data_IF_812635930071
#
_entry.id   IF_812635930071
#
_cell.length_a   1.000
_cell.length_b   1.000
_cell.length_c   1.000
_cell.angle_alpha   90.00
_cell.angle_beta   90.00
_cell.angle_gamma   90.00
#
_symmetry.space_group_name_H-M   'P 1'
#
loop_
_entity.id
_entity.type
_entity.pdbx_description
1 polymer ?
#
# COMPACT_ATOMS: atom_id res chain seq x y z
N UNK A 1 -40.06 14.66 -1.21
CA UNK A 1 -38.97 15.97 -1.53
C UNK A 1 -38.32 16.73 -0.01
N UNK A 2 -37.15 15.84 0.64
CA UNK A 2 -37.11 16.14 1.92
C UNK A 2 -36.14 17.54 1.68
N UNK A 3 -36.32 18.59 2.58
CA UNK A 3 -35.35 19.76 3.08
C UNK A 3 -34.22 19.42 2.69
N UNK A 4 -33.75 18.79 3.39
CA UNK A 4 -32.30 18.43 3.45
C UNK A 4 -31.48 18.13 1.85
N UNK A 5 -31.91 18.03 0.81
CA UNK A 5 -31.14 17.57 -0.31
C UNK A 5 -31.46 19.47 -0.51
N UNK A 6 -32.12 20.29 -0.44
CA UNK A 6 -31.93 21.78 -1.09
C UNK A 6 -30.47 22.21 -0.13
N UNK A 7 -30.44 22.28 1.10
CA UNK A 7 -29.42 22.51 1.56
C UNK A 7 -27.68 21.96 1.19
N UNK A 8 -28.15 20.79 0.81
CA UNK A 8 -26.74 20.05 0.41
C UNK A 8 -26.47 20.31 -0.90
N UNK A 9 -27.47 20.77 -1.82
CA UNK A 9 -27.37 21.66 -3.34
C UNK A 9 -26.96 22.78 -3.10
N UNK A 10 -27.45 23.80 -2.31
CA UNK A 10 -26.97 25.04 -2.26
C UNK A 10 -25.68 24.90 -1.77
N UNK A 11 -25.11 24.38 -0.85
CA UNK A 11 -23.66 23.69 -0.20
C UNK A 11 -22.59 23.01 -1.39
N UNK A 12 -22.73 22.69 -2.24
CA UNK A 12 -22.62 22.49 -3.63
C UNK A 12 -22.37 22.99 -4.48
N UNK A 13 -22.95 24.27 -4.90
CA UNK A 13 -23.05 25.26 -5.64
C UNK A 13 -22.13 26.41 -5.13
N UNK A 14 -22.25 27.04 -3.64
CA UNK A 14 -21.60 28.06 -3.25
C UNK A 14 -20.06 27.51 -2.97
N UNK A 15 -19.81 25.68 -3.07
CA UNK A 15 -18.77 26.14 -3.06
C UNK A 15 -17.87 25.43 -3.70
N UNK A 16 -18.54 25.38 -5.29
CA UNK A 16 -18.46 25.41 -7.28
C UNK A 16 -17.91 26.92 -7.25
N UNK A 17 -18.94 27.72 -6.68
CA UNK A 17 -18.71 29.16 -6.59
C UNK A 17 -17.71 29.74 -6.76
N UNK A 18 -17.03 29.23 -5.65
CA UNK A 18 -15.47 29.69 -4.78
C UNK A 18 -14.47 29.21 -5.24
N UNK A 19 -15.14 27.65 -5.47
CA UNK A 19 -13.75 26.97 -6.23
C UNK A 19 -13.53 27.82 -7.75
N UNK A 20 -14.70 28.16 -8.45
CA UNK A 20 -14.05 28.68 -9.44
C UNK A 20 -13.95 30.44 -9.60
N UNK A 21 -14.18 31.16 -8.65
CA UNK A 21 -13.87 31.97 -8.40
C UNK A 21 -12.45 32.47 -7.99
N UNK A 22 -11.63 31.25 -6.87
CA UNK A 22 -10.49 31.44 -6.34
C UNK A 22 -9.67 30.55 -7.04
N UNK A 23 -10.10 29.64 -7.76
CA UNK A 23 -9.13 28.86 -8.43
C UNK A 23 -9.40 28.60 -9.77
N UNK A 24 -9.42 29.47 -10.78
CA UNK A 24 -9.64 29.63 -12.17
C UNK A 24 -8.82 28.26 -12.58
N UNK A 25 -9.69 27.11 -13.54
CA UNK A 25 -9.15 26.59 -13.77
C UNK A 25 -8.47 26.88 -15.19
N UNK A 26 -6.82 27.59 -15.23
CA UNK A 26 -6.05 27.93 -16.38
C UNK A 26 -5.87 26.67 -17.25
N UNK A 27 -6.58 26.46 -18.95
CA UNK A 27 -6.57 25.43 -20.01
C UNK A 27 -4.96 25.05 -20.12
N UNK A 28 -4.24 25.73 -19.45
CA UNK A 28 -2.58 25.01 -20.17
C UNK A 28 -1.74 24.67 -18.56
N UNK A 29 -2.62 24.77 -17.10
CA UNK A 29 -2.22 23.88 -16.11
C UNK A 29 -2.03 22.74 -16.20
N UNK A 30 -1.55 21.68 -15.80
CA UNK A 30 -0.39 20.68 -15.72
C UNK A 30 -1.26 20.57 -14.41
N UNK A 31 -2.56 20.05 -14.04
CA UNK A 31 -3.73 19.81 -12.66
C UNK A 31 -2.43 20.39 -11.52
N UNK A 32 -3.14 21.20 -11.04
CA UNK A 32 -2.19 21.60 -9.81
C UNK A 32 -2.06 20.87 -8.99
N UNK A 33 -0.87 20.39 -8.74
CA UNK A 33 -0.21 19.20 -7.33
C UNK A 33 -0.19 17.85 -8.59
N UNK A 34 0.23 18.00 -9.60
CA UNK A 34 0.78 16.76 -10.29
C UNK A 34 2.85 17.14 -10.37
N UNK A 35 3.37 16.53 -9.76
CA UNK A 35 4.99 16.43 -9.99
C UNK A 35 4.99 15.14 -11.40
N UNK A 36 6.35 16.04 -12.40
CA UNK A 36 6.97 15.41 -13.22
C UNK A 36 7.39 13.82 -12.99
N UNK A 37 7.68 13.52 -11.60
CA UNK A 37 7.78 12.34 -11.33
C UNK A 37 6.60 11.58 -10.81
N UNK A 38 5.24 11.81 -10.59
CA UNK A 38 4.21 11.46 -10.66
C UNK A 38 3.81 11.28 -12.26
N UNK A 39 3.62 11.92 -13.02
CA UNK A 39 3.64 11.42 -14.72
C UNK A 39 4.57 10.46 -15.21
N UNK A 40 6.15 10.24 -14.82
CA UNK A 40 6.75 9.47 -15.20
C UNK A 40 6.52 8.10 -14.49
N UNK A 41 5.93 8.00 -13.63
CA UNK A 41 5.75 6.92 -12.83
C UNK A 41 4.20 6.10 -13.69
N UNK A 42 3.62 7.52 -13.74
CA UNK A 42 1.94 7.43 -14.67
C UNK A 42 1.98 6.65 -15.79
N UNK A 43 3.07 7.12 -16.39
CA UNK A 43 3.52 6.52 -17.90
C UNK A 43 4.69 4.69 -18.08
N UNK A 44 5.17 4.91 -16.99
CA UNK A 44 5.52 3.77 -16.82
C UNK A 44 5.16 2.58 -16.49
N UNK A 45 3.69 3.23 -15.44
CA UNK A 45 3.01 2.01 -15.05
C UNK A 45 1.93 1.80 -16.59
N UNK A 46 1.60 2.64 -17.20
CA UNK A 46 0.82 2.68 -18.41
C UNK A 46 1.61 1.41 -19.59
N UNK A 47 2.85 1.59 -19.47
CA UNK A 47 4.24 0.94 -20.30
C UNK A 47 4.27 -0.66 -19.80
N UNK A 48 4.67 -0.96 -18.93
CA UNK A 48 4.58 -2.07 -17.68
C UNK A 48 2.93 -2.71 -18.17
N UNK A 49 1.96 -2.06 -18.59
CA UNK A 49 0.66 -3.18 -18.16
C UNK A 49 0.49 -3.28 -19.76
N UNK A 50 0.64 -2.38 -20.42
CA UNK A 50 0.81 -2.48 -22.12
C UNK A 50 1.76 -3.62 -22.42
N UNK A 51 2.41 -3.71 -22.29
CA UNK A 51 3.61 -4.92 -22.51
C UNK A 51 2.99 -6.15 -21.97
N UNK A 52 2.77 -6.11 -20.74
CA UNK A 52 1.74 -7.31 -20.50
C UNK A 52 1.17 -8.20 -21.10
N UNK A 53 0.04 -6.94 -21.53
CA UNK A 53 -1.51 -7.77 -21.96
C UNK A 53 -1.20 -7.82 -23.55
N UNK A 54 -0.20 -7.58 -24.14
CA UNK A 54 -0.42 -8.04 -25.44
C UNK A 54 0.45 -9.86 -25.33
N UNK A 55 0.48 -10.40 -24.41
CA UNK A 55 0.52 -11.62 -24.84
C UNK A 55 -1.04 -12.23 -24.73
N UNK A 56 -2.07 -11.59 -24.42
CA UNK A 56 -3.64 -12.34 -24.79
C UNK A 56 -4.35 -12.62 -25.95
N UNK A 57 -3.58 -11.69 -26.78
CA UNK A 57 -4.12 -11.16 -28.16
C UNK A 57 -3.53 -12.33 -29.34
N UNK A 58 -2.14 -13.19 -28.96
CA UNK A 58 -1.61 -13.89 -29.81
C UNK A 58 -2.09 -15.40 -29.55
N UNK A 59 -3.14 -15.89 -28.62
CA UNK A 59 -3.76 -16.72 -28.21
C UNK A 59 -4.68 -17.22 -29.43
N UNK A 60 -5.53 -16.70 -29.84
CA UNK A 60 -6.64 -16.92 -31.13
C UNK A 60 -6.30 -16.97 -32.64
N UNK A 61 -5.03 -16.80 -32.88
CA UNK A 61 -4.17 -16.79 -34.33
C UNK A 61 -4.15 -18.77 -34.91
N UNK A 62 -4.48 -19.03 -35.82
CA UNK A 62 -4.36 -20.79 -35.41
C UNK A 62 -3.36 -20.55 -37.11
N UNK A 63 -1.78 -20.08 -36.90
CA UNK A 63 -1.05 -20.03 -37.63
C UNK A 63 0.06 -21.36 -37.16
N UNK A 64 0.23 -22.20 -37.90
CA UNK A 64 0.89 -23.28 -37.99
C UNK A 64 2.27 -22.78 -38.66
N UNK A 65 4.02 -23.19 -37.40
CA UNK A 65 5.20 -23.08 -38.43
C UNK A 65 5.67 -22.04 -38.15
N UNK A 66 6.01 -21.36 -36.75
CA UNK A 66 7.72 -21.56 -36.54
C UNK A 66 8.24 -21.69 -35.21
N UNK A 67 8.52 -22.95 -34.97
CA UNK A 67 8.68 -23.00 -32.95
C UNK A 67 10.52 -22.11 -32.55
N UNK A 68 11.18 -21.31 -33.49
CA UNK A 68 12.16 -20.57 -33.25
C UNK A 68 11.81 -19.41 -33.23
N UNK A 69 11.10 -18.65 -33.81
CA UNK A 69 11.21 -16.87 -33.27
C UNK A 69 10.11 -16.20 -32.32
N UNK A 70 9.50 -17.34 -32.04
CA UNK A 70 8.58 -17.14 -31.04
C UNK A 70 9.42 -16.32 -29.47
N UNK A 71 10.77 -17.60 -29.30
CA UNK A 71 11.43 -17.29 -27.83
C UNK A 71 11.87 -16.26 -27.44
N UNK A 72 12.77 -15.75 -28.89
CA UNK A 72 13.70 -14.77 -29.04
C UNK A 72 12.72 -13.26 -28.42
N UNK A 73 11.55 -13.56 -29.35
CA UNK A 73 10.86 -12.02 -28.89
C UNK A 73 10.43 -12.43 -27.88
N UNK A 74 10.16 -13.14 -26.77
CA UNK A 74 9.84 -13.31 -25.74
C UNK A 74 10.38 -12.73 -24.74
N UNK A 75 11.70 -13.05 -25.31
CA UNK A 75 12.87 -12.80 -24.22
C UNK A 75 13.18 -11.55 -24.23
N UNK A 76 13.36 -10.47 -25.29
CA UNK A 76 13.81 -9.61 -25.56
C UNK A 76 12.35 -8.19 -25.07
N UNK A 77 11.49 -8.67 -25.09
CA UNK A 77 9.95 -8.57 -23.90
C UNK A 77 10.59 -8.41 -22.41
N UNK A 78 10.51 -9.74 -21.85
CA UNK A 78 10.60 -9.80 -20.66
C UNK A 78 11.95 -8.75 -20.49
N UNK A 79 13.09 -8.57 -21.10
CA UNK A 79 14.30 -7.80 -20.87
C UNK A 79 13.42 -5.93 -21.36
N UNK A 80 12.91 -6.22 -22.00
CA UNK A 80 12.23 -4.63 -21.87
C UNK A 80 11.21 -4.30 -20.44
N UNK A 81 10.54 -5.25 -20.31
CA UNK A 81 9.47 -5.27 -19.01
C UNK A 81 10.28 -4.91 -18.37
N UNK A 82 11.51 -5.76 -17.54
CA UNK A 82 12.52 -5.28 -16.29
C UNK A 82 13.23 -4.27 -16.57
N UNK A 83 13.58 -3.97 -18.33
CA UNK A 83 14.08 -2.27 -17.50
C UNK A 83 13.06 -1.49 -17.33
N UNK A 84 11.58 -1.21 -18.02
CA UNK A 84 10.51 -0.24 -17.71
C UNK A 84 10.49 -0.38 -15.65
N UNK A 85 10.73 -1.91 -15.60
CA UNK A 85 10.70 -2.06 -13.60
C UNK A 85 12.13 -1.49 -13.32
N UNK A 86 13.51 -1.35 -13.88
CA UNK A 86 14.30 -0.79 -13.23
C UNK A 86 14.28 1.01 -13.61
N UNK A 87 13.70 1.26 -14.41
CA UNK A 87 13.31 2.81 -14.30
C UNK A 87 12.01 3.21 -13.30
N UNK A 88 11.11 2.61 -13.41
CA UNK A 88 9.84 2.95 -12.18
C UNK A 88 10.72 2.50 -10.22
N UNK A 89 11.98 1.80 -10.41
CA UNK A 89 12.44 1.76 -9.05
C UNK A 89 13.46 2.91 -8.76
N UNK A 90 14.17 3.04 -9.98
CA UNK A 90 14.58 4.57 -9.94
C UNK A 90 13.80 5.59 -9.73
N UNK A 91 13.30 5.88 -10.13
CA UNK A 91 11.76 7.30 -10.07
C UNK A 91 11.61 7.33 -8.51
N UNK A 92 11.25 6.01 -7.74
CA UNK A 92 10.77 5.86 -6.41
C UNK A 92 12.30 5.92 -6.04
N UNK A 93 13.39 5.93 -5.82
CA UNK A 93 14.14 6.49 -5.34
C UNK A 93 14.82 7.69 -5.68
N UNK A 94 14.67 8.35 -6.21
CA UNK A 94 15.02 9.88 -6.22
C UNK A 94 14.78 10.64 -4.89
N UNK A 95 15.88 11.51 -4.31
CA UNK A 95 15.47 12.17 -2.97
C UNK A 95 14.30 12.77 -2.54
N UNK A 96 13.56 13.82 -3.18
CA UNK A 96 12.34 14.00 -2.83
C UNK A 96 11.73 13.47 -3.21
N UNK A 97 11.79 12.79 -4.64
CA UNK A 97 10.79 11.68 -5.36
C UNK A 97 9.34 12.13 -5.38
N UNK A 98 9.10 10.56 -5.05
CA UNK A 98 7.63 10.87 -5.21
C UNK A 98 6.58 10.57 -3.88
N UNK A 99 5.93 12.01 -3.47
CA UNK A 99 5.43 11.44 -1.88
C UNK A 99 4.36 10.45 -1.54
N UNK A 100 4.24 10.16 -0.51
CA UNK A 100 2.93 9.37 -0.09
C UNK A 100 1.81 9.46 -0.87
N UNK A 101 1.44 10.80 -1.04
CA UNK A 101 0.14 10.42 -1.93
C UNK A 101 0.16 9.95 -2.97
N UNK A 102 0.78 10.68 -3.92
CA UNK A 102 1.53 10.48 -5.34
C UNK A 102 1.96 9.13 -5.47
N UNK A 103 2.51 7.86 -4.49
CA UNK A 103 2.82 6.68 -4.93
C UNK A 103 0.97 5.92 -4.98
N UNK A 104 0.56 6.16 -3.83
CA UNK A 104 -0.89 5.77 -3.63
C UNK A 104 -1.84 5.76 -5.22
N UNK A 105 -1.67 7.19 -5.65
CA UNK A 105 -2.03 7.19 -6.65
C UNK A 105 -1.78 6.59 -8.33
N UNK A 106 -0.01 6.36 -8.17
CA UNK A 106 0.36 5.99 -9.63
C UNK A 106 0.28 5.45 -10.20
N UNK A 107 -0.47 4.50 -9.40
CA UNK A 107 -0.53 2.76 -10.15
C UNK A 107 0.18 1.68 -10.07
N UNK A 108 1.58 2.37 -9.50
CA UNK A 108 2.91 1.25 -9.15
C UNK A 108 2.05 0.14 -8.59
N UNK A 109 1.75 -0.26 -8.21
CA UNK A 109 1.67 -1.49 -6.87
C UNK A 109 0.72 -2.10 -7.61
N UNK A 110 -0.17 -1.97 -8.62
CA UNK A 110 -1.41 -2.41 -9.79
C UNK A 110 -0.27 -2.98 -10.80
N UNK A 111 0.54 -1.88 -11.14
CA UNK A 111 1.35 -2.42 -12.49
C UNK A 111 2.00 -3.58 -12.03
N UNK A 112 2.84 -3.61 -10.85
CA UNK A 112 3.78 -4.76 -10.53
C UNK A 112 2.74 -6.17 -10.38
N UNK A 113 1.99 -5.84 -9.81
CA UNK A 113 1.16 -6.82 -9.54
C UNK A 113 0.69 -7.74 -10.49
N UNK A 114 0.21 -6.84 -11.47
CA UNK A 114 -0.19 -7.46 -13.12
C UNK A 114 0.84 -7.87 -13.60
N UNK A 115 2.28 -7.36 -13.63
CA UNK A 115 3.93 -8.09 -13.63
C UNK A 115 3.66 -9.44 -13.26
N UNK A 116 3.84 -9.88 -11.78
CA UNK A 116 4.13 -10.48 -11.52
C UNK A 116 2.87 -11.88 -11.57
N UNK A 117 1.82 -11.76 -11.44
CA UNK A 117 0.55 -12.49 -12.04
C UNK A 117 0.43 -12.89 -13.45
N UNK A 118 1.53 -12.28 -14.20
CA UNK A 118 1.84 -12.41 -15.86
C UNK A 118 -0.19 -11.77 -16.89
N UNK A 119 -0.44 -11.18 -16.21
CA UNK A 119 -1.86 -10.52 -16.42
C UNK A 119 -2.98 -10.66 -16.09
N UNK A 120 -2.90 -11.83 -15.30
CA UNK A 120 -4.29 -12.63 -14.36
C UNK A 120 -4.41 -12.07 -13.02
N UNK A 121 -4.02 -10.73 -12.70
CA UNK A 121 -4.16 -9.91 -11.31
C UNK A 121 -5.52 -10.22 -11.15
N UNK A 122 -6.63 -9.33 -11.91
CA UNK A 122 -7.69 -9.01 -11.55
C UNK A 122 -8.61 -10.12 -12.64
N UNK A 123 -8.10 -11.38 -12.54
CA UNK A 123 -8.76 -12.52 -13.43
C UNK A 123 -9.29 -13.51 -12.29
N UNK A 124 -10.99 -13.90 -12.85
CA UNK A 124 -11.22 -14.98 -11.04
C UNK A 124 -11.18 -16.52 -12.33
N UNK A 125 -10.53 -16.97 -13.06
CA UNK A 125 -10.46 -18.38 -13.29
C UNK A 125 -8.71 -18.09 -14.28
N UNK A 126 -7.79 -19.08 -14.45
CA UNK A 126 -6.73 -19.61 -14.48
C UNK A 126 -7.07 -21.06 -15.26
N UNK A 127 -6.71 -20.88 -16.72
CA UNK A 127 -6.65 -22.76 -16.91
C UNK A 127 -5.75 -23.48 -16.45
N UNK A 128 -6.61 -24.66 -16.02
CA UNK A 128 -5.41 -25.63 -15.49
C UNK A 128 -4.47 -25.87 -16.35
N UNK A 129 -4.16 -25.85 -17.68
CA UNK A 129 -3.95 -26.64 -18.53
C UNK A 129 -2.44 -25.74 -18.71
N UNK A 130 -2.34 -24.61 -18.00
CA UNK A 130 -1.69 -23.17 -18.88
C UNK A 130 -0.78 -22.32 -17.32
N UNK A 131 -1.16 -23.21 -16.20
CA UNK A 131 -0.75 -23.21 -14.86
C UNK A 131 0.70 -23.64 -14.61
N UNK A 132 1.56 -24.39 -15.05
CA UNK A 132 2.60 -24.64 -14.94
C UNK A 132 3.58 -24.06 -15.79
N UNK A 133 2.63 -22.96 -16.70
CA UNK A 133 3.69 -22.57 -17.96
C UNK A 133 3.59 -20.84 -17.14
N UNK A 134 2.56 -20.30 -16.82
CA UNK A 134 2.19 -19.30 -15.76
C UNK A 134 3.27 -19.26 -14.54
N UNK A 135 3.35 -20.34 -13.73
CA UNK A 135 4.23 -20.24 -12.81
C UNK A 135 5.75 -20.23 -12.93
N UNK A 136 6.19 -20.77 -14.66
CA UNK A 136 7.55 -20.49 -15.27
C UNK A 136 7.64 -19.45 -14.87
N UNK A 137 7.18 -18.81 -15.89
CA UNK A 137 6.89 -17.34 -16.07
C UNK A 137 6.90 -16.35 -15.08
N UNK A 138 6.18 -16.26 -14.21
CA UNK A 138 6.51 -15.71 -12.73
C UNK A 138 7.75 -16.11 -11.90
N UNK A 139 8.23 -17.04 -11.73
CA UNK A 139 9.62 -17.56 -11.37
C UNK A 139 10.41 -16.83 -12.21
N UNK A 140 10.79 -16.54 -13.26
CA UNK A 140 11.02 -16.03 -14.19
C UNK A 140 11.44 -14.40 -13.83
N UNK A 141 10.97 -13.90 -13.62
CA UNK A 141 9.99 -12.37 -13.18
C UNK A 141 10.32 -12.03 -11.86
N UNK A 142 10.36 -12.81 -11.08
CA UNK A 142 10.34 -12.96 -9.72
C UNK A 142 11.97 -12.40 -9.96
N UNK A 143 12.85 -13.74 -10.27
CA UNK A 143 14.46 -13.57 -10.33
C UNK A 143 15.00 -12.10 -11.14
N UNK A 144 14.29 -11.84 -12.28
CA UNK A 144 14.49 -10.71 -13.09
C UNK A 144 14.71 -9.44 -11.86
N UNK A 145 13.23 -9.47 -11.29
CA UNK A 145 12.83 -8.18 -10.37
C UNK A 145 13.83 -7.83 -9.36
N UNK A 146 14.23 -9.62 -8.71
CA UNK A 146 15.30 -9.47 -7.55
C UNK A 146 16.59 -8.60 -7.69
N UNK A 147 17.07 -9.41 -9.59
CA UNK A 147 18.70 -8.79 -9.53
C UNK A 147 18.35 -7.08 -9.83
N UNK A 148 17.03 -6.24 -9.89
CA UNK A 148 17.70 -5.29 -9.97
C UNK A 148 17.11 -4.05 -8.64
N UNK A 149 15.80 -5.06 -8.18
CA UNK A 149 15.42 -4.18 -6.76
C UNK A 149 16.38 -4.52 -5.80
N UNK A 150 17.63 -5.51 -5.78
CA UNK A 150 18.64 -5.80 -5.12
C UNK A 150 19.78 -6.06 -5.57
N UNK A 151 20.69 -5.33 -5.91
CA UNK A 151 21.69 -5.10 -6.61
C UNK A 151 23.18 -5.58 -5.27
N UNK A 152 23.87 -6.61 -5.66
CA UNK A 152 24.79 -6.85 -5.25
C UNK A 152 25.91 -6.11 -4.90
N UNK A 153 26.30 -4.81 -5.98
CA UNK A 153 27.05 -4.15 -5.66
C UNK A 153 26.68 -2.55 -5.63
N UNK A 154 26.07 -2.25 -4.46
CA UNK A 154 25.61 -1.21 -3.63
C UNK A 154 27.18 -0.91 -2.75
N UNK A 155 26.95 1.00 -3.47
CA UNK A 155 28.09 1.59 -3.01
C UNK A 155 27.51 1.96 -1.84
N UNK A 156 28.10 2.30 -0.81
CA UNK A 156 28.16 2.03 0.92
C UNK A 156 27.03 3.04 1.56
N UNK A 157 26.98 3.95 0.28
CA UNK A 157 25.81 5.33 0.73
C UNK A 157 24.49 4.93 -0.09
N UNK A 158 24.21 4.20 -1.32
CA UNK A 158 23.38 3.71 -1.66
C UNK A 158 22.04 2.58 -1.51
N UNK A 159 21.08 2.97 -0.98
CA UNK A 159 19.85 2.07 -0.30
C UNK A 159 19.45 1.71 -1.55
N UNK A 160 19.13 0.14 -1.49
CA UNK A 160 18.79 -0.71 -2.24
C UNK A 160 17.10 -0.16 -2.49
N UNK A 161 17.08 -0.82 -4.02
CA UNK A 161 15.55 0.26 -4.45
C UNK A 161 14.50 -0.64 -4.12
N UNK A 162 14.55 -2.12 -3.51
CA UNK A 162 13.63 -2.90 -2.70
C UNK A 162 13.26 -1.97 -1.35
N UNK A 163 14.25 -1.96 -0.71
CA UNK A 163 14.00 -1.01 0.57
C UNK A 163 13.40 0.59 0.77
N UNK A 164 13.49 0.84 -0.35
CA UNK A 164 12.75 2.21 -0.79
C UNK A 164 11.46 1.52 -1.52
N UNK A 165 10.96 0.87 -2.11
CA UNK A 165 9.90 0.49 -2.40
C UNK A 165 9.38 -0.53 -1.10
N UNK A 166 9.75 -0.91 0.30
CA UNK A 166 9.33 -1.36 1.36
C UNK A 166 9.15 -0.26 2.55
N UNK A 167 9.51 0.94 1.96
CA UNK A 167 9.33 1.75 2.99
C UNK A 167 8.29 3.05 2.02
N UNK A 168 7.85 3.28 0.96
CA UNK A 168 6.33 3.44 0.65
C UNK A 168 5.94 2.67 0.24
N UNK A 169 5.70 1.13 0.34
CA UNK A 169 4.62 0.54 0.46
C UNK A 169 4.39 0.53 2.66
N UNK A 170 5.10 1.02 2.96
CA UNK A 170 5.02 0.94 4.67
C UNK A 170 3.80 2.13 4.59
N UNK A 171 4.53 3.32 4.24
CA UNK A 171 4.49 4.35 4.36
C UNK A 171 2.51 4.81 4.08
N UNK A 172 2.77 4.29 2.72
CA UNK A 172 1.41 4.27 2.26
C UNK A 172 0.28 3.30 2.90
N UNK A 173 0.53 2.09 3.48
CA UNK A 173 -0.10 1.68 4.39
C UNK A 173 -0.63 2.57 5.73
N UNK A 174 0.27 3.13 6.54
CA UNK A 174 0.13 3.92 7.49
C UNK A 174 -0.59 5.41 6.93
N UNK A 175 -0.65 5.62 6.26
CA UNK A 175 -1.50 6.71 5.08
C UNK A 175 -3.34 6.65 5.15
N UNK A 176 -3.44 4.93 4.19
CA UNK A 176 -4.81 4.55 4.68
C UNK A 176 -5.14 3.99 5.77
N UNK A 177 -4.62 3.26 6.21
CA UNK A 177 -5.11 3.02 7.94
C UNK A 177 -5.26 3.54 8.86
N UNK A 178 -6.57 4.58 9.01
CA UNK A 178 -6.97 5.20 9.76
C UNK A 178 -7.45 3.76 10.82
N UNK A 179 -6.59 3.64 11.97
CA UNK A 179 -7.36 2.44 13.02
C UNK A 179 -7.77 3.83 14.19
N UNK A 180 -9.51 4.02 13.94
CA UNK A 180 -9.94 5.27 14.46
C UNK A 180 -9.88 4.10 15.87
N UNK A 181 -8.98 4.95 17.14
CA UNK A 181 -9.43 4.31 18.06
C UNK A 181 -10.72 4.87 18.68
N UNK A 182 -11.75 4.07 19.00
CA UNK A 182 -12.85 4.41 19.77
C UNK A 182 -12.93 3.75 21.01
N UNK A 183 -12.78 5.13 21.55
CA UNK A 183 -12.95 5.21 22.94
C UNK A 183 -14.34 4.64 23.44
N UNK A 184 -14.65 4.05 23.89
CA UNK A 184 -15.64 3.09 24.79
C UNK A 184 -17.02 4.11 25.51
N UNK A 185 -16.33 5.06 25.95
CA UNK A 185 -17.12 5.95 27.15
C UNK A 185 -16.52 7.67 26.79
N UNK A 186 -17.12 8.12 25.61
CA UNK A 186 -17.15 9.53 25.41
C UNK A 186 -18.35 10.11 25.68
N UNK A 187 -18.50 10.04 27.52
CA UNK A 187 -19.80 11.19 27.60
C UNK A 187 -20.16 12.21 26.80
N UNK A 188 -21.07 12.42 25.73
CA UNK A 188 -22.00 13.06 25.47
C UNK A 188 -22.03 14.67 25.99
N UNK A 189 -20.71 15.36 25.95
CA UNK A 189 -20.68 17.11 26.05
C UNK A 189 -21.25 17.20 24.86
N UNK A 190 -22.80 17.59 25.04
CA UNK A 190 -23.12 18.20 23.81
C UNK A 190 -22.76 19.92 23.39
N UNK A 191 -21.67 20.19 23.03
CA UNK A 191 -21.01 20.74 22.25
C UNK A 191 -19.94 20.89 21.48
N UNK A 192 -20.61 21.48 20.00
CA UNK A 192 -19.90 21.46 19.22
C UNK A 192 -18.61 21.98 18.68
N UNK A 193 -17.57 20.99 19.07
CA UNK A 193 -16.48 21.44 18.62
C UNK A 193 -15.53 19.96 18.71
N UNK A 194 -15.62 18.76 18.02
CA UNK A 194 -14.93 17.97 17.91
C UNK A 194 -12.96 18.76 17.72
N UNK A 195 -12.60 18.85 18.44
CA UNK A 195 -11.29 19.22 17.91
C UNK A 195 -10.70 17.95 19.04
N UNK A 196 -9.22 17.66 18.03
CA UNK A 196 -8.23 16.72 17.87
C UNK A 196 -7.96 16.06 19.35
N UNK A 197 -8.13 17.14 20.33
CA UNK A 197 -7.81 16.72 21.88
C UNK A 197 -8.50 15.84 22.43
N UNK A 198 -9.84 15.62 22.02
CA UNK A 198 -10.41 14.66 22.75
C UNK A 198 -10.09 13.14 22.88
N UNK A 199 -9.07 12.84 21.53
CA UNK A 199 -8.48 11.86 21.52
C UNK A 199 -7.25 11.78 22.51
N UNK A 200 -6.29 12.45 21.87
CA UNK A 200 -5.11 12.91 23.30
C UNK A 200 -5.29 12.73 24.85
N UNK A 201 -6.81 13.15 25.26
CA UNK A 201 -6.43 13.42 26.17
C UNK A 201 -7.19 12.03 27.00
N UNK A 202 -7.33 11.03 26.35
CA UNK A 202 -7.54 9.47 26.70
C UNK A 202 -5.81 9.25 27.34
N UNK A 203 -4.51 9.76 26.53
CA UNK A 203 -3.28 9.03 26.90
C UNK A 203 -2.94 10.14 27.92
N UNK A 204 -3.96 10.75 28.95
CA UNK A 204 -3.13 11.67 29.99
C UNK A 204 -3.92 10.82 31.14
N UNK A 205 -4.39 9.22 31.03
CA UNK A 205 -5.34 9.01 32.07
C UNK A 205 -4.90 6.84 31.55
N UNK A 206 -4.30 6.75 32.59
CA UNK A 206 -3.93 5.05 33.15
C UNK A 206 -5.20 4.20 32.20
N UNK A 207 -4.70 3.75 31.43
CA UNK A 207 -6.05 2.10 30.88
C UNK A 207 -6.37 1.52 32.07
N UNK A 208 -7.61 1.35 32.27
CA UNK A 208 -8.30 0.25 33.02
C UNK A 208 -8.04 -1.07 32.27
N UNK A 209 -7.40 -2.46 32.00
CA UNK A 209 -7.19 -3.26 31.74
C UNK A 209 -7.53 -4.96 32.24
N UNK A 210 -7.84 -5.71 31.55
CA UNK A 210 -8.25 -7.04 31.89
C UNK A 210 -7.38 -8.04 30.98
N UNK A 211 -6.19 -8.51 31.79
CA UNK A 211 -5.43 -9.23 30.76
C UNK A 211 -5.34 -10.33 30.85
N UNK A 212 -5.54 -11.40 29.86
CA UNK A 212 -6.14 -12.98 30.11
C UNK A 212 -4.83 -13.28 28.95
N UNK A 213 -5.12 -14.80 29.13
CA UNK A 213 -4.13 -15.53 28.70
C UNK A 213 -4.55 -16.16 27.46
N UNK A 214 -3.61 -15.71 26.07
CA UNK A 214 -4.35 -16.27 25.19
C UNK A 214 -4.93 -18.08 24.92
N UNK A 215 -5.88 -17.82 23.72
CA UNK A 215 -6.29 -18.99 23.72
C UNK A 215 -5.56 -20.57 23.08
N UNK A 216 -5.33 -21.51 24.25
CA UNK A 216 -4.07 -22.56 23.79
C UNK A 216 -2.73 -22.40 24.53
N UNK A 217 -2.45 -21.37 25.19
CA UNK A 217 -0.84 -20.85 26.10
C UNK A 217 -1.45 -21.74 26.52
N UNK A 218 0.04 -22.50 27.40
CA UNK A 218 0.09 -23.53 28.88
C UNK A 218 1.12 -22.98 29.33
N UNK A 219 1.90 -22.32 29.02
CA UNK A 219 2.85 -21.76 29.91
C UNK A 219 3.03 -21.07 31.15
N UNK A 220 1.50 -19.54 30.80
CA UNK A 220 1.20 -18.95 31.43
C UNK A 220 0.50 -19.59 32.45
N UNK A 221 -0.17 -18.77 33.68
CA UNK A 221 -0.76 -18.46 34.31
C UNK A 221 -1.91 -17.47 33.65
N UNK A 222 -3.31 -17.42 34.09
CA UNK A 222 -4.52 -16.34 33.46
C UNK A 222 -4.28 -15.55 34.19
N UNK A 223 -4.34 -14.08 34.08
CA UNK A 223 -4.22 -12.89 35.18
C UNK A 223 -5.93 -12.05 34.76
N UNK A 224 -6.72 -13.13 33.83
CA UNK A 224 -7.69 -12.50 33.92
C UNK A 224 -8.75 -11.43 34.92
N UNK A 225 -8.28 -12.21 35.89
CA UNK A 225 -8.97 -11.39 37.21
C UNK A 225 -8.60 -10.64 38.17
N UNK A 226 -7.45 -9.75 37.56
CA UNK A 226 -7.51 -8.75 37.99
C UNK A 226 -7.21 -7.46 37.08
N UNK A 227 -7.47 -6.33 37.62
CA UNK A 227 -7.40 -4.90 36.45
C UNK A 227 -5.58 -4.62 36.80
N UNK A 228 -5.28 -4.18 35.99
CA UNK A 228 -4.21 -3.74 35.56
C UNK A 228 -4.26 -2.09 35.12
N UNK A 229 -3.72 -0.70 35.79
CA UNK A 229 -3.54 0.92 35.34
C UNK A 229 -2.64 0.43 34.46
N UNK A 230 -2.55 0.42 33.17
CA UNK A 230 -1.10 0.39 32.13
C UNK A 230 -1.47 1.77 31.49
N UNK A 231 0.00 2.41 31.71
CA UNK A 231 0.02 4.11 31.21
C UNK A 231 -0.03 4.05 29.84
N UNK A 232 -0.48 5.00 28.98
CA UNK A 232 -0.71 4.67 27.64
C UNK A 232 1.02 4.84 26.94
N UNK A 233 1.66 5.52 27.82
CA UNK A 233 2.96 5.35 27.15
C UNK A 233 3.65 4.68 27.50
N UNK A 234 3.50 3.86 28.16
CA UNK A 234 4.24 2.66 28.26
C UNK A 234 4.75 1.53 27.47
N UNK A 235 5.99 1.35 27.90
CA UNK A 235 6.97 0.43 26.87
C UNK A 235 6.25 -0.85 26.71
N UNK A 236 6.52 -2.01 25.30
CA UNK A 236 6.23 -3.35 26.04
C UNK A 236 6.74 -3.71 26.91
N UNK A 237 8.11 -3.45 27.17
CA UNK A 237 9.38 -3.81 27.89
C UNK A 237 8.69 -3.45 29.22
N UNK A 238 7.80 -2.79 29.92
CA UNK A 238 8.02 -2.16 31.02
C UNK A 238 6.68 -2.95 31.61
N UNK A 239 5.54 -3.09 30.29
CA UNK A 239 4.01 -4.10 30.76
C UNK A 239 4.79 -5.49 31.18
N UNK A 240 5.99 -5.84 30.17
CA UNK A 240 5.94 -7.20 30.81
C UNK A 240 6.65 -7.53 31.86
N UNK A 241 7.66 -6.32 32.38
CA UNK A 241 8.87 -6.60 33.41
C UNK A 241 7.39 -6.90 34.28
N UNK A 242 6.18 -6.09 34.46
CA UNK A 242 5.08 -6.39 35.38
C UNK A 242 4.63 -7.32 35.78
N UNK A 243 4.07 -7.89 34.58
CA UNK A 243 3.30 -9.33 34.04
C UNK A 243 3.95 -10.30 34.59
N UNK A 244 5.56 -10.11 34.04
CA UNK A 244 6.21 -11.46 34.13
C UNK A 244 6.15 -12.67 34.95
N UNK A 245 6.31 -11.79 36.24
CA UNK A 245 6.45 -12.55 38.15
C UNK A 245 5.29 -12.63 38.52
N UNK A 246 3.75 -12.53 37.92
CA UNK A 246 3.00 -12.63 37.79
C UNK A 246 2.00 -13.74 37.08
N UNK A 247 2.45 -13.67 35.88
CA UNK A 247 2.30 -14.81 34.87
C UNK A 247 3.24 -15.93 34.85
N UNK A 248 4.29 -15.93 35.00
CA UNK A 248 4.93 -17.00 34.85
C UNK A 248 4.60 -18.19 36.29
N UNK A 249 4.15 -19.42 35.63
CA UNK A 249 4.05 -20.44 36.96
C UNK A 249 6.05 -20.89 37.43
N UNK A 250 5.80 -20.76 38.81
CA UNK A 250 7.28 -20.90 39.64
C UNK A 250 7.47 -22.22 38.85
N UNK A 251 9.05 -22.65 38.88
CA UNK A 251 8.95 -23.76 38.86
C UNK A 251 8.55 -25.02 39.99
#
# INVERSE_FOLDING_TARGET
PSVNSNLRMAVSSCAKAFKDKYFPSDPGAVEVGVTEDLLQLKRLCTELNAGVDDQKTKSKGKSKASGSRLADNSAHKEEYLIGVISEMLAELGKGDGVSTFEFIGSGVIAALLNYFSCGYFSKEKISEVNLPKFRQQALRRFKSFIAVALPSNLDEESVAPMTVLVQKLQNALSSLERFPVVLSHSSRSSSGSARLSSGLSALSQPFKLRLCKAQGEKSLRDYSSNVVLIDPLASLAAVEEFLWPRVQRGE
#
